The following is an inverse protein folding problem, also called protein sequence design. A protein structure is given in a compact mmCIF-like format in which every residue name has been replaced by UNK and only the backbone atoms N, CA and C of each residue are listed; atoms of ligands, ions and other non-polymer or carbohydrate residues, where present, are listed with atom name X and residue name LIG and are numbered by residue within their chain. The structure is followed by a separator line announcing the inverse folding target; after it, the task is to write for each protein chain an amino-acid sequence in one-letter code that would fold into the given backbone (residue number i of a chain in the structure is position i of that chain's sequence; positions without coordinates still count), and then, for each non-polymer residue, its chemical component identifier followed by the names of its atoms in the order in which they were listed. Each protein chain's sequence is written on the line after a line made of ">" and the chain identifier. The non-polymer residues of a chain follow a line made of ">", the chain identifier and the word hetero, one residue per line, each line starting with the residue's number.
data_IF_336658752438
#
_entry.id   IF_336658752438
#
_cell.length_a   1.000
_cell.length_b   1.000
_cell.length_c   1.000
_cell.angle_alpha   90.00
_cell.angle_beta   90.00
_cell.angle_gamma   90.00
#
_symmetry.space_group_name_H-M   'P 1'
#
loop_
_entity.id
_entity.type
_entity.pdbx_description
1 polymer ?
#
# COMPACT_ATOMS: atom_id res chain seq x y z
N UNK A 1 0.48 -2.27 -15.79
CA UNK A 1 1.61 -3.18 -16.31
C UNK A 1 1.26 -3.59 -17.76
N UNK A 2 0.58 -2.89 -18.48
CA UNK A 2 0.75 -3.39 -19.90
C UNK A 2 1.83 -2.55 -20.34
N UNK A 3 2.42 -1.19 -19.69
CA UNK A 3 3.54 -0.76 -20.11
C UNK A 3 4.81 -1.67 -19.63
N UNK A 4 4.55 -2.29 -19.00
CA UNK A 4 5.76 -3.03 -18.56
C UNK A 4 6.45 -4.22 -19.34
N UNK A 5 4.63 -4.50 -19.97
CA UNK A 5 4.91 -6.16 -21.00
C UNK A 5 5.85 -5.35 -22.30
N UNK A 6 5.54 -3.97 -22.62
CA UNK A 6 5.72 -3.54 -23.56
C UNK A 6 7.30 -3.43 -23.82
N UNK A 7 7.57 -2.90 -22.67
CA UNK A 7 8.98 -2.43 -22.16
C UNK A 7 10.03 -3.39 -21.67
N UNK A 8 9.88 -5.16 -21.48
CA UNK A 8 11.04 -5.91 -20.60
C UNK A 8 10.03 -7.42 -21.81
N UNK A 9 9.40 -7.35 -22.34
CA UNK A 9 8.75 -8.68 -23.02
C UNK A 9 8.26 -9.45 -22.30
N UNK A 10 6.94 -10.20 -22.56
CA UNK A 10 6.13 -10.96 -21.56
C UNK A 10 7.15 -12.11 -20.76
N UNK A 11 8.30 -12.63 -20.95
CA UNK A 11 8.18 -13.82 -20.04
C UNK A 11 9.27 -13.27 -18.81
N UNK A 12 9.57 -11.87 -19.12
CA UNK A 12 10.33 -11.07 -18.26
C UNK A 12 9.41 -10.36 -16.99
N UNK A 13 8.61 -9.61 -17.87
CA UNK A 13 7.53 -9.25 -16.97
C UNK A 13 6.37 -10.05 -16.08
N UNK A 14 6.51 -11.36 -16.99
CA UNK A 14 5.52 -12.22 -15.98
C UNK A 14 6.34 -12.69 -14.70
N UNK A 15 7.74 -12.90 -14.57
CA UNK A 15 8.40 -13.22 -13.54
C UNK A 15 8.49 -12.06 -12.83
N UNK A 16 8.85 -10.78 -13.16
CA UNK A 16 8.63 -9.91 -12.53
C UNK A 16 7.59 -9.42 -11.81
N UNK A 17 6.45 -9.91 -12.36
CA UNK A 17 4.61 -9.49 -11.34
C UNK A 17 4.69 -10.50 -10.59
N UNK A 18 5.62 -12.18 -10.57
CA UNK A 18 5.52 -13.15 -9.81
C UNK A 18 6.37 -12.76 -9.07
N UNK A 19 7.42 -12.25 -9.02
CA UNK A 19 8.17 -12.01 -7.49
C UNK A 19 8.13 -10.69 -6.86
N UNK A 20 7.41 -10.30 -7.39
CA UNK A 20 6.35 -8.54 -6.78
C UNK A 20 5.15 -9.11 -5.82
N UNK A 21 4.44 -10.36 -6.24
CA UNK A 21 3.57 -10.76 -5.62
C UNK A 21 4.18 -11.49 -4.30
N UNK A 22 5.06 -12.64 -4.94
CA UNK A 22 5.48 -13.21 -3.29
C UNK A 22 6.14 -12.55 -2.42
N UNK A 23 6.81 -11.24 -3.11
CA UNK A 23 7.21 -10.19 -1.89
C UNK A 23 5.92 -9.74 -0.99
N UNK A 24 5.54 -9.52 -1.93
CA UNK A 24 4.28 -8.82 -1.13
C UNK A 24 3.53 -9.93 -0.09
N UNK A 25 3.07 -10.88 -0.34
CA UNK A 25 2.64 -11.83 0.37
C UNK A 25 3.50 -11.86 1.64
N UNK A 26 4.88 -12.06 1.13
CA UNK A 26 5.41 -12.84 2.35
C UNK A 26 5.44 -11.52 3.57
N UNK A 27 5.41 -10.31 3.35
CA UNK A 27 5.68 -8.89 4.15
C UNK A 27 4.38 -9.13 4.69
N UNK A 28 3.30 -9.20 4.25
CA UNK A 28 2.05 -9.30 4.62
C UNK A 28 1.85 -10.46 5.71
N UNK A 29 2.08 -11.21 5.49
CA UNK A 29 2.32 -12.57 6.46
C UNK A 29 2.98 -12.00 7.52
N UNK A 30 3.97 -11.61 7.50
CA UNK A 30 4.81 -11.09 8.24
C UNK A 30 4.53 -10.22 9.79
N UNK A 31 4.32 -9.22 8.91
CA UNK A 31 2.73 -7.95 10.03
C UNK A 31 1.69 -8.99 10.16
N UNK A 32 1.26 -9.93 10.14
CA UNK A 32 0.12 -10.75 10.61
C UNK A 32 -1.13 -10.12 9.74
N UNK A 33 -0.84 -9.83 8.65
CA UNK A 33 -1.75 -9.11 8.04
C UNK A 33 -2.23 -10.40 7.28
N UNK A 34 -3.45 -10.37 6.24
CA UNK A 34 -4.16 -11.25 5.32
C UNK A 34 -3.95 -10.64 4.04
N UNK A 35 -3.78 -11.60 2.98
CA UNK A 35 -4.27 -10.83 1.61
C UNK A 35 -6.08 -11.73 1.06
N UNK A 36 -6.19 -10.54 1.40
CA UNK A 36 -8.36 -10.86 1.40
C UNK A 36 -8.20 -10.97 -0.56
N UNK A 37 -7.60 -10.32 -1.54
CA UNK A 37 -7.91 -10.61 -2.72
C UNK A 37 -6.95 -10.23 -3.99
N UNK A 38 -6.72 -10.17 -5.11
CA UNK A 38 -6.46 -9.00 -6.05
C UNK A 38 -7.31 -8.87 -6.77
N UNK A 39 -7.71 -7.87 -7.65
CA UNK A 39 -7.84 -6.56 -8.31
C UNK A 39 -7.19 -6.46 -9.49
N UNK A 40 -7.27 -6.82 -10.65
CA UNK A 40 -6.38 -6.52 -11.65
C UNK A 40 -4.87 -6.81 -10.89
N UNK A 41 -4.29 -5.80 -11.28
CA UNK A 41 -2.53 -6.41 -10.43
C UNK A 41 -2.42 -5.20 -9.28
N UNK A 42 -3.21 -5.32 -8.63
CA UNK A 42 -3.53 -4.35 -7.35
C UNK A 42 -4.37 -5.69 -5.96
N UNK A 43 -3.49 -5.74 -5.03
CA UNK A 43 -4.00 -6.43 -4.28
C UNK A 43 -4.51 -5.66 -2.92
N UNK A 44 -5.71 -6.06 -2.30
CA UNK A 44 -6.23 -5.38 -1.03
C UNK A 44 -5.73 -6.45 0.07
N UNK A 45 -5.34 -6.24 0.90
CA UNK A 45 -4.92 -6.90 2.46
C UNK A 45 -4.97 -6.41 3.59
N UNK A 46 -5.50 -6.51 4.56
CA UNK A 46 -6.11 -6.15 5.48
C UNK A 46 -4.89 -6.55 6.90
N UNK A 47 -5.02 -5.86 7.89
CA UNK A 47 -3.87 -6.29 9.29
C UNK A 47 -4.88 -6.08 10.34
N UNK A 48 -4.30 -6.09 11.71
CA UNK A 48 -5.19 -6.30 13.13
C UNK A 48 -4.92 -4.31 13.27
N UNK A 49 -3.74 -3.94 13.18
CA UNK A 49 -3.82 -2.48 13.53
C UNK A 49 -2.94 -1.69 12.52
N UNK A 50 -3.16 -0.39 12.46
CA UNK A 50 -3.11 0.53 11.69
C UNK A 50 -1.30 0.44 11.44
N UNK A 51 -0.73 0.44 12.84
CA UNK A 51 0.44 0.56 12.88
C UNK A 51 1.56 -0.84 12.19
N UNK A 52 0.78 -1.67 12.17
CA UNK A 52 0.98 -3.12 11.36
C UNK A 52 0.91 -2.57 9.74
N UNK A 53 -0.21 -2.65 9.30
CA UNK A 53 -0.19 -1.73 8.13
C UNK A 53 0.87 -0.77 7.53
N UNK A 54 0.90 -0.13 8.41
CA UNK A 54 2.09 1.06 8.06
C UNK A 54 3.03 0.48 8.00
N UNK A 55 3.64 -0.41 8.81
CA UNK A 55 5.28 -1.06 8.86
C UNK A 55 5.17 -1.60 7.41
N UNK A 56 4.22 -2.65 7.04
CA UNK A 56 4.07 -3.85 5.95
C UNK A 56 3.78 -2.44 4.57
N UNK A 57 3.55 -1.95 4.70
CA UNK A 57 3.77 -0.43 3.77
C UNK A 57 5.00 -0.19 3.29
N UNK A 58 5.53 0.18 4.11
CA UNK A 58 7.39 0.74 4.62
C UNK A 58 8.07 -0.64 3.48
N UNK A 59 7.94 -1.63 4.42
CA UNK A 59 8.87 -2.79 4.03
C UNK A 59 8.47 -3.11 2.60
N UNK A 60 7.12 -2.91 2.05
CA UNK A 60 7.03 -3.27 0.32
C UNK A 60 7.66 -2.52 -0.23
N UNK A 61 7.60 -1.05 0.17
CA UNK A 61 8.21 0.41 -0.40
C UNK A 61 9.78 -0.01 -1.09
N UNK A 62 10.45 -0.16 0.15
CA UNK A 62 11.71 -0.84 -0.03
C UNK A 62 11.94 -2.25 -0.78
N UNK A 63 11.14 -2.83 -0.57
CA UNK A 63 11.90 -4.23 -1.15
C UNK A 63 11.63 -4.10 -2.52
N UNK A 64 10.82 -2.87 -3.08
CA UNK A 64 10.34 -2.78 -4.27
C UNK A 64 11.56 -1.90 -4.85
N UNK A 65 12.20 -0.84 -4.21
CA UNK A 65 13.49 -0.14 -4.72
C UNK A 65 14.63 -1.41 -4.55
N UNK A 66 14.84 -1.90 -3.61
CA UNK A 66 15.77 -2.99 -4.00
C UNK A 66 16.03 -3.70 -5.25
N UNK A 67 14.02 -4.53 -5.52
CA UNK A 67 14.31 -5.45 -6.64
C UNK A 67 14.69 -4.40 -7.98
N UNK A 68 14.65 -3.26 -8.07
CA UNK A 68 14.64 -2.27 -8.76
C UNK A 68 15.73 -1.69 -9.00
N UNK A 69 17.11 -1.47 -7.91
CA UNK A 69 18.10 -1.34 -8.02
C UNK A 69 19.72 -2.38 -8.03
N UNK A 70 18.43 -3.81 -8.10
CA UNK A 70 19.28 -4.71 -8.29
C UNK A 70 19.18 -5.48 -9.93
N UNK A 71 18.00 -5.04 -10.42
CA UNK A 71 17.90 -4.97 -11.85
C UNK A 71 18.27 -3.88 -12.71
N UNK A 72 18.94 -2.82 -12.05
CA UNK A 72 19.51 -1.74 -12.93
C UNK A 72 18.23 -1.22 -13.53
N UNK A 73 17.02 -0.91 -12.66
CA UNK A 73 15.55 -0.34 -13.76
C UNK A 73 14.76 -0.31 -12.52
N UNK A 74 13.88 0.56 -13.33
CA UNK A 74 12.78 1.15 -12.02
C UNK A 74 11.35 1.40 -12.76
N UNK A 75 11.74 -0.12 -13.30
CA UNK A 75 10.31 -0.91 -13.66
C UNK A 75 9.52 -1.42 -12.50
N UNK A 76 9.35 -1.49 -11.90
CA UNK A 76 8.31 -2.07 -10.39
C UNK A 76 8.12 -0.39 -9.38
N UNK A 77 7.02 -0.37 -9.81
CA UNK A 77 6.22 0.68 -9.33
C UNK A 77 5.13 0.54 -8.29
N UNK A 78 5.08 0.85 -7.29
CA UNK A 78 4.33 0.44 -6.08
C UNK A 78 3.35 1.84 -5.71
N UNK A 79 2.06 1.69 -5.49
CA UNK A 79 1.17 2.95 -5.40
C UNK A 79 0.54 2.15 -3.81
N UNK A 80 0.81 2.83 -2.90
CA UNK A 80 -0.17 1.92 -1.49
C UNK A 80 -1.22 2.91 -1.45
N UNK A 81 -2.03 2.82 -0.59
CA UNK A 81 -2.92 3.46 0.09
C UNK A 81 -3.61 2.34 1.01
N UNK A 82 -3.51 3.10 2.41
CA UNK A 82 -3.98 3.11 3.85
C UNK A 82 -5.05 3.55 4.33
N UNK A 83 -5.87 2.53 4.89
CA UNK A 83 -7.10 3.36 6.14
C UNK A 83 -7.48 2.66 6.99
N UNK A 84 -8.18 3.22 8.41
CA UNK A 84 -8.34 2.61 8.85
C UNK A 84 -10.25 2.84 9.50
N UNK A 85 -10.83 1.61 9.58
CA UNK A 85 -12.13 1.63 9.98
C UNK A 85 -12.49 0.44 10.23
N UNK A 86 -14.26 0.57 10.07
CA UNK A 86 -14.56 -0.43 10.59
C UNK A 86 -15.48 -0.92 9.32
N UNK A 87 -15.25 -2.51 9.11
CA UNK A 87 -16.07 -2.73 7.76
C UNK A 87 -16.25 -4.31 8.30
N UNK A 88 -17.59 -4.92 6.98
CA UNK A 88 -17.98 -5.86 7.55
C UNK A 88 -17.17 -7.53 6.87
N UNK A 89 -16.89 -7.99 7.44
CA UNK A 89 -16.38 -9.13 6.56
C UNK A 89 -17.35 -10.39 6.73
N UNK A 90 -17.36 -10.83 5.39
CA UNK A 90 -18.16 -11.58 5.03
C UNK A 90 -17.22 -12.84 4.30
N UNK A 91 -18.32 -14.13 4.45
CA UNK A 91 -17.83 -15.39 3.80
C UNK A 91 -18.35 -15.69 2.46
N UNK A 92 -17.79 -15.69 1.53
CA UNK A 92 -18.43 -15.32 0.08
C UNK A 92 -17.03 -16.81 -0.72
N UNK A 93 -18.42 -18.15 -1.14
CA UNK A 93 -17.82 -19.29 -1.82
C UNK A 93 -16.46 -19.40 -1.04
N UNK A 94 -16.50 -19.45 0.13
CA UNK A 94 -15.68 -20.01 1.09
C UNK A 94 -13.96 -19.49 1.39
N UNK A 95 -14.47 -18.09 0.83
CA UNK A 95 -13.58 -17.10 0.67
C UNK A 95 -13.96 -16.04 2.05
N UNK A 96 -12.89 -15.56 2.44
CA UNK A 96 -13.49 -13.85 3.53
C UNK A 96 -13.58 -12.84 2.96
N UNK A 97 -13.99 -12.28 2.86
CA UNK A 97 -13.93 -10.80 2.02
C UNK A 97 -14.66 -9.70 2.98
N UNK A 98 -14.38 -8.98 2.54
CA UNK A 98 -14.80 -7.43 3.47
C UNK A 98 -15.48 -6.32 2.92
N UNK A 99 -16.61 -5.65 2.84
CA UNK A 99 -17.38 -4.47 2.63
C UNK A 99 -17.63 -3.58 3.58
N UNK A 100 -17.65 -2.58 2.42
CA UNK A 100 -18.09 -0.96 3.58
C UNK A 100 -17.59 0.13 2.86
N UNK A 101 -17.84 1.34 3.72
CA UNK A 101 -17.33 2.59 3.06
C UNK A 101 -15.91 2.60 3.47
N UNK A 102 -15.21 2.01 4.68
CA UNK A 102 -13.72 1.85 4.67
C UNK A 102 -12.64 1.18 3.81
N UNK A 103 -13.47 -0.01 2.97
CA UNK A 103 -12.66 -0.39 1.80
C UNK A 103 -12.65 0.31 0.55
N UNK A 104 -13.79 0.91 0.36
CA UNK A 104 -14.01 1.90 -0.49
C UNK A 104 -13.17 3.27 -0.41
N UNK A 105 -12.58 4.11 0.75
CA UNK A 105 -12.02 4.52 0.82
C UNK A 105 -10.43 4.68 1.20
N UNK A 106 -10.40 3.00 1.05
CA UNK A 106 -8.39 2.29 1.11
C UNK A 106 -8.55 2.06 -0.16
N UNK A 107 -9.41 2.16 -1.51
CA UNK A 107 -9.45 1.67 -2.46
C UNK A 107 -8.89 3.48 -3.40
N UNK A 108 -9.82 3.86 -3.17
CA UNK A 108 -9.70 5.84 -3.48
C UNK A 108 -8.55 6.00 -3.27
N UNK A 109 -8.12 5.56 -1.62
CA UNK A 109 -6.62 6.42 -1.19
C UNK A 109 -5.50 6.00 -2.43
N UNK A 110 -5.93 4.34 -2.16
CA UNK A 110 -4.93 3.86 -3.28
C UNK A 110 -4.59 4.49 -4.80
N UNK A 111 -6.08 4.47 -5.46
CA UNK A 111 -5.64 5.32 -6.84
C UNK A 111 -5.47 6.93 -6.79
N UNK A 112 -5.21 7.33 -5.29
CA UNK A 112 -4.72 8.54 -5.71
C UNK A 112 -3.30 8.78 -5.42
N UNK A 113 -2.81 7.88 -4.89
CA UNK A 113 -1.53 7.83 -4.26
C UNK A 113 0.13 7.55 -6.02
N UNK A 114 0.89 8.40 -5.45
CA UNK A 114 1.55 8.46 -6.90
C UNK A 114 2.76 7.49 -6.45
N UNK A 115 3.52 6.74 -7.24
CA UNK A 115 4.36 5.69 -7.40
C UNK A 115 5.72 6.27 -6.20
N UNK A 116 6.24 5.27 -5.13
CA UNK A 116 6.98 5.08 -4.24
C UNK A 116 6.28 6.28 -3.03
N UNK A 117 5.43 6.62 -3.49
CA UNK A 117 5.02 7.20 -1.99
C UNK A 117 3.93 5.92 -1.23
N UNK A 118 2.98 6.41 0.20
CA UNK A 118 2.68 5.50 0.15
C UNK A 118 1.54 6.86 1.38
N UNK A 119 0.03 6.12 0.75
CA UNK A 119 -0.65 7.57 1.11
C UNK A 119 -1.73 7.05 2.10
N UNK A 120 -2.05 7.85 3.22
CA UNK A 120 -2.49 7.45 4.49
C UNK A 120 -3.44 8.23 4.91
N UNK A 121 -4.45 7.75 5.49
CA UNK A 121 -5.59 9.04 6.02
C UNK A 121 -5.80 9.23 7.51
N UNK A 122 -6.19 9.98 8.21
CA UNK A 122 -5.96 10.89 9.14
C UNK A 122 -5.99 9.45 10.51
N UNK A 123 -6.69 8.62 10.38
CA UNK A 123 -7.04 7.37 10.96
C UNK A 123 -5.82 6.87 11.34
N UNK A 124 -5.13 6.84 9.90
CA UNK A 124 -3.47 5.78 10.44
C UNK A 124 -2.52 6.62 11.07
N UNK A 125 -2.68 7.78 10.20
CA UNK A 125 -0.90 8.82 10.89
C UNK A 125 -1.61 9.08 12.42
N UNK A 126 -2.31 9.34 12.53
CA UNK A 126 -2.93 9.34 14.37
C UNK A 126 -3.42 8.38 14.61
N UNK A 127 -2.92 7.13 14.50
CA UNK A 127 -2.60 6.26 15.77
C UNK A 127 -1.57 6.38 16.30
N UNK A 128 -1.65 5.83 17.52
CA UNK A 128 -0.21 6.43 18.27
C UNK A 128 0.98 5.45 17.94
N UNK A 129 0.70 4.14 17.93
CA UNK A 129 1.52 3.21 17.37
C UNK A 129 1.93 3.45 15.64
N UNK A 130 1.40 4.00 15.15
CA UNK A 130 1.68 4.16 13.64
C UNK A 130 2.69 5.59 13.91
N UNK A 131 2.35 6.68 14.63
CA UNK A 131 2.61 7.74 14.88
C UNK A 131 4.78 7.29 15.26
N UNK A 132 4.37 6.39 16.39
CA UNK A 132 5.71 5.92 16.63
C UNK A 132 6.87 5.38 16.04
N UNK A 133 6.03 4.80 15.04
CA UNK A 133 7.12 4.16 13.97
C UNK A 133 7.25 5.14 13.14
N UNK A 134 6.44 5.89 12.02
CA UNK A 134 6.74 7.14 11.66
C UNK A 134 8.53 8.09 12.17
N UNK A 135 8.20 8.23 13.37
CA UNK A 135 8.89 8.90 14.06
C UNK A 135 10.27 8.10 14.21
N UNK A 136 10.58 7.07 14.73
CA UNK A 136 11.44 5.96 14.56
C UNK A 136 12.23 5.94 13.02
N UNK A 137 11.52 5.90 11.73
CA UNK A 137 11.44 6.22 10.36
C UNK A 137 12.41 7.65 10.16
N UNK A 138 11.61 8.57 11.00
CA UNK A 138 12.53 9.57 10.23
C UNK A 138 11.24 10.51 9.36
N UNK A 139 10.03 9.75 9.19
CA UNK A 139 9.32 10.50 8.18
C UNK A 139 8.27 10.83 8.71
N UNK A 140 8.19 12.06 7.91
CA UNK A 140 7.07 13.18 8.19
C UNK A 140 5.82 13.22 7.21
N UNK A 141 4.80 12.56 7.76
CA UNK A 141 3.62 12.57 7.03
C UNK A 141 3.62 14.02 6.85
N UNK A 142 3.32 14.65 5.17
CA UNK A 142 2.61 15.97 4.46
C UNK A 142 1.19 15.59 4.01
N UNK A 143 0.30 16.32 4.52
CA UNK A 143 -1.01 16.62 4.48
C UNK A 143 -0.76 17.14 2.76
N UNK A 144 -1.85 16.57 2.39
CA UNK A 144 -2.38 16.84 0.61
C UNK A 144 -3.31 17.35 0.65
N UNK A 145 -3.02 18.56 -0.56
CA UNK A 145 -3.90 19.46 -0.98
C UNK A 145 -5.71 18.94 -1.64
N UNK A 146 -4.95 17.69 -1.99
CA UNK A 146 -6.42 16.90 -2.40
C UNK A 146 -7.13 15.90 -1.39
N UNK A 147 -8.57 16.53 -0.59
CA UNK A 147 -8.86 15.37 -0.03
C UNK A 147 -9.64 14.52 -0.70
N UNK A 148 -10.29 13.19 -0.15
CA UNK A 148 -11.24 12.64 -0.52
C UNK A 148 -12.71 13.06 0.04
N UNK A 149 -13.28 12.45 -0.47
CA UNK A 149 -14.61 13.13 -0.41
C UNK A 149 -15.61 11.67 -0.34
N UNK A 150 -15.70 11.48 1.41
CA UNK A 150 -16.60 10.14 1.56
C UNK A 150 -18.13 10.46 2.04
N UNK A 151 -18.86 10.07 1.49
CA UNK A 151 -20.66 10.24 1.58
C UNK A 151 -20.55 11.55 2.18
N UNK A 152 -20.48 11.77 3.99
CA UNK A 152 -20.82 13.13 3.94
C UNK A 152 -19.80 13.71 4.95
N UNK A 153 -18.45 13.10 4.63
CA UNK A 153 -17.71 13.93 5.06
C UNK A 153 -16.23 13.74 4.14
N UNK A 154 -15.32 14.75 4.10
CA UNK A 154 -14.05 14.75 3.76
C UNK A 154 -13.37 14.00 4.81
N UNK A 155 -12.09 13.24 3.74
CA UNK A 155 -10.87 12.51 4.78
C UNK A 155 -10.19 12.74 4.54
N UNK A 156 -9.27 13.52 5.09
CA UNK A 156 -7.79 14.35 5.00
C UNK A 156 -6.75 12.71 4.75
N UNK A 157 -5.70 13.36 3.44
CA UNK A 157 -4.62 12.44 2.83
C UNK A 157 -3.43 13.11 3.81
N UNK A 158 -2.81 12.30 3.74
CA UNK A 158 -1.39 12.20 3.94
C UNK A 158 -0.15 11.49 3.13
N UNK A 159 0.54 12.56 2.49
CA UNK A 159 1.67 11.42 1.66
C UNK A 159 3.41 11.04 2.91
N UNK A 160 3.42 9.83 2.57
CA UNK A 160 4.57 9.52 3.55
C UNK A 160 5.81 8.93 2.19
N UNK A 161 6.61 10.10 2.17
CA UNK A 161 7.36 10.31 1.04
C UNK A 161 8.71 9.31 1.28
N UNK A 162 9.57 8.75 0.76
CA UNK A 162 10.74 7.71 0.97
C UNK A 162 11.70 9.30 1.29
N UNK A 163 12.48 9.05 2.29
CA UNK A 163 13.88 9.22 2.20
C UNK A 163 14.61 9.69 1.46
N UNK A 164 15.14 11.13 1.05
CA UNK A 164 16.19 11.21 0.44
C UNK A 164 16.94 10.80 1.07
N UNK A 165 17.92 10.09 0.53
CA UNK A 165 19.18 9.77 0.94
C UNK A 165 20.40 11.10 0.79
N UNK A 166 20.21 11.96 1.46
CA UNK A 166 21.55 13.17 1.25
C UNK A 166 22.88 12.09 1.29
N UNK A 167 22.92 11.89 -0.16
CA UNK A 167 24.56 11.56 -0.16
C UNK A 167 25.86 12.15 -0.83
#
# INVERSE_FOLDING_TARGET
>A
STQLYERVGDLVAFDLVRQHFHVLHEIVASERGAIVKTIGDAVMATFPTPDRGLAAALRMREAMLDINKQRGSEDLLLKIGIHEGPCLAVTLNDRQDYFGQTVNIASSVQGLATAQAIFATAAVVGDGKAGELLEKAVLVPEAQSVSLRAITRTVALFAITARHSVG
#
